data_IF_930619239782
#
_entry.id   IF_930619239782
#
_cell.length_a   1.000
_cell.length_b   1.000
_cell.length_c   1.000
_cell.angle_alpha   90.00
_cell.angle_beta   90.00
_cell.angle_gamma   90.00
#
_symmetry.space_group_name_H-M   'P 1'
#
loop_
_entity.id
_entity.type
_entity.pdbx_description
1 polymer ?
#
# COMPACT_ATOMS: atom_id res chain seq x y z
N UNK A 1 16.13 24.30 -11.49
CA UNK A 1 15.22 23.63 -9.62
C UNK A 1 16.25 22.81 -9.12
N UNK A 2 15.41 21.92 -8.20
CA UNK A 2 16.64 20.71 -7.61
C UNK A 2 15.87 19.26 -8.69
N UNK A 3 16.46 18.44 -8.82
CA UNK A 3 15.97 17.53 -9.48
C UNK A 3 15.53 16.66 -8.71
N UNK A 4 14.65 15.62 -9.17
CA UNK A 4 13.56 15.02 -8.37
C UNK A 4 14.04 13.42 -8.83
N UNK A 5 14.23 12.62 -7.14
CA UNK A 5 14.49 11.05 -7.52
C UNK A 5 13.05 10.47 -6.49
N UNK A 6 12.18 10.17 -8.06
CA UNK A 6 10.93 9.29 -7.49
C UNK A 6 10.81 7.88 -6.84
N UNK A 7 10.49 7.44 -5.61
CA UNK A 7 10.96 6.15 -5.09
C UNK A 7 9.33 5.52 -5.32
N UNK A 8 9.53 4.52 -6.04
CA UNK A 8 8.46 3.81 -6.71
C UNK A 8 8.55 2.66 -7.70
N UNK A 9 7.29 2.29 -8.39
CA UNK A 9 7.52 1.36 -8.99
C UNK A 9 7.51 1.31 -10.62
N UNK A 10 8.27 0.97 -11.52
CA UNK A 10 8.27 0.97 -13.02
C UNK A 10 7.09 0.61 -13.39
N UNK A 11 6.68 1.15 -14.13
CA UNK A 11 5.06 0.88 -14.85
C UNK A 11 3.75 1.17 -14.36
N UNK A 12 4.27 1.44 -13.13
CA UNK A 12 2.83 2.00 -12.11
C UNK A 12 2.40 3.44 -12.57
N UNK A 13 0.63 3.40 -13.00
CA UNK A 13 0.19 4.81 -13.70
C UNK A 13 0.93 5.84 -12.53
N UNK A 14 0.74 5.92 -11.41
CA UNK A 14 1.20 7.27 -10.44
C UNK A 14 2.31 7.32 -11.16
N UNK A 15 3.59 6.49 -10.57
CA UNK A 15 4.97 6.80 -11.38
C UNK A 15 5.00 7.49 -12.57
N UNK A 16 4.46 6.90 -13.70
CA UNK A 16 4.10 7.30 -15.29
C UNK A 16 3.99 8.57 -14.79
N UNK A 17 2.73 9.01 -14.72
CA UNK A 17 2.22 10.53 -14.94
C UNK A 17 3.33 11.23 -13.32
N UNK A 18 3.76 10.70 -12.36
CA UNK A 18 4.46 11.77 -11.67
C UNK A 18 5.81 12.05 -12.16
N UNK A 19 6.29 11.29 -13.05
CA UNK A 19 7.60 11.01 -13.67
C UNK A 19 7.37 12.52 -15.17
N UNK A 20 6.28 11.90 -15.76
CA UNK A 20 5.89 12.45 -16.79
C UNK A 20 5.50 14.34 -16.50
N UNK A 21 5.47 14.52 -15.05
CA UNK A 21 5.58 16.14 -14.85
C UNK A 21 6.55 17.01 -15.28
N UNK A 22 7.75 16.39 -15.16
CA UNK A 22 9.09 17.38 -15.73
C UNK A 22 9.91 16.70 -17.37
N UNK A 23 10.62 17.39 -17.73
CA UNK A 23 11.11 16.90 -18.50
C UNK A 23 12.38 15.63 -18.16
N UNK A 24 12.29 14.99 -19.25
CA UNK A 24 13.02 13.69 -19.30
C UNK A 24 14.18 14.07 -18.92
N UNK A 25 14.72 13.01 -17.71
CA UNK A 25 15.87 12.95 -16.97
C UNK A 25 15.75 14.44 -15.74
N UNK A 26 14.77 14.70 -15.44
CA UNK A 26 14.35 15.73 -14.27
C UNK A 26 14.07 14.62 -13.23
N UNK A 27 13.45 13.66 -13.11
CA UNK A 27 12.78 12.77 -12.42
C UNK A 27 13.39 11.40 -12.72
N UNK A 28 14.77 11.24 -11.61
CA UNK A 28 14.92 9.61 -11.79
C UNK A 28 13.77 8.82 -11.05
N UNK A 29 13.91 7.82 -10.97
CA UNK A 29 13.24 6.37 -10.68
C UNK A 29 14.19 5.72 -9.69
N UNK A 30 13.49 5.10 -8.99
CA UNK A 30 14.46 4.04 -7.82
C UNK A 30 13.21 3.50 -7.25
N UNK A 31 13.68 1.84 -7.44
CA UNK A 31 12.80 1.09 -6.53
C UNK A 31 13.24 0.44 -5.40
N UNK A 32 14.94 0.27 -5.64
CA UNK A 32 15.10 -0.17 -4.46
C UNK A 32 16.41 -0.24 -3.63
N UNK A 33 17.09 -0.50 -2.58
CA UNK A 33 18.16 0.37 -1.78
C UNK A 33 19.49 0.04 -2.47
N UNK A 34 19.52 -0.63 -3.85
CA UNK A 34 20.04 -1.22 -4.60
C UNK A 34 20.64 -0.08 -5.94
N UNK A 35 19.40 0.20 -6.40
CA UNK A 35 19.33 1.58 -7.13
C UNK A 35 19.84 2.90 -6.70
N UNK A 36 20.23 2.76 -5.49
CA UNK A 36 20.30 4.09 -4.78
C UNK A 36 21.53 4.23 -4.69
N UNK A 37 22.43 2.52 -4.49
CA UNK A 37 23.95 3.19 -4.92
C UNK A 37 24.00 3.01 -6.28
N UNK A 38 23.25 2.48 -7.22
CA UNK A 38 24.04 3.28 -8.92
C UNK A 38 23.36 4.77 -9.41
N UNK A 39 22.98 5.77 -8.68
CA UNK A 39 22.17 6.22 -9.01
C UNK A 39 23.08 7.65 -9.44
N UNK A 40 22.77 8.11 -11.23
CA UNK A 40 23.75 9.52 -11.30
C UNK A 40 22.85 10.39 -11.00
N UNK A 41 23.46 11.60 -10.89
CA UNK A 41 22.00 13.03 -10.53
C UNK A 41 23.07 13.67 -11.14
N UNK A 42 22.40 14.75 -11.45
CA UNK A 42 23.47 15.90 -11.91
C UNK A 42 24.02 17.18 -10.98
N UNK A 43 23.31 17.22 -10.03
CA UNK A 43 23.97 17.72 -8.85
C UNK A 43 23.79 17.02 -7.83
N UNK A 44 24.64 16.98 -6.19
CA UNK A 44 24.48 16.04 -5.48
C UNK A 44 23.72 16.81 -4.62
N UNK A 45 24.07 18.07 -4.73
CA UNK A 45 23.54 19.60 -3.58
C UNK A 45 22.21 19.96 -4.25
N UNK A 46 21.74 19.25 -5.33
CA UNK A 46 20.34 20.24 -5.65
C UNK A 46 19.23 18.93 -6.17
N UNK A 47 19.03 17.99 -4.93
CA UNK A 47 18.05 16.96 -5.20
C UNK A 47 16.96 16.91 -3.93
N UNK A 48 16.14 16.53 -4.44
CA UNK A 48 14.82 16.16 -3.76
C UNK A 48 13.92 14.98 -4.09
N UNK A 49 13.71 14.66 -3.02
CA UNK A 49 12.53 12.94 -2.93
C UNK A 49 11.33 13.21 -2.63
N UNK A 50 10.53 12.29 -3.74
CA UNK A 50 9.46 11.95 -3.62
C UNK A 50 9.14 10.95 -3.50
N UNK A 51 7.74 10.13 -3.16
CA UNK A 51 7.20 8.52 -3.00
C UNK A 51 5.92 8.32 -3.87
N UNK A 52 5.86 7.48 -4.60
CA UNK A 52 4.22 6.50 -4.88
C UNK A 52 3.91 6.67 -3.08
N UNK A 53 2.46 7.14 -3.60
CA UNK A 53 1.42 6.88 -2.48
C UNK A 53 0.79 5.44 -1.62
N UNK A 54 1.60 4.28 -2.71
CA UNK A 54 1.03 2.86 -2.13
C UNK A 54 2.34 2.24 -1.93
N UNK A 55 3.33 2.56 -1.62
CA UNK A 55 4.57 1.85 -1.44
C UNK A 55 4.14 1.24 0.13
N UNK A 56 5.38 0.33 0.72
CA UNK A 56 5.41 -0.33 1.59
C UNK A 56 6.24 0.58 2.58
N UNK A 57 5.45 1.08 3.48
CA UNK A 57 6.23 2.48 4.26
C UNK A 57 7.66 2.04 5.43
N UNK A 58 7.86 0.52 5.23
CA UNK A 58 9.12 0.12 6.09
C UNK A 58 10.14 -0.13 4.73
N UNK A 59 9.97 -0.74 3.47
CA UNK A 59 10.79 -0.61 1.82
C UNK A 59 10.94 0.72 1.98
N UNK A 60 10.08 1.61 2.10
CA UNK A 60 10.75 3.46 1.12
C UNK A 60 11.18 4.01 2.58
N UNK A 61 11.12 3.81 3.87
CA UNK A 61 11.82 4.07 4.75
C UNK A 61 13.32 3.49 4.63
N UNK A 62 13.32 2.66 3.99
CA UNK A 62 15.05 2.27 3.94
C UNK A 62 15.41 2.64 2.76
N UNK A 63 14.72 2.61 1.93
CA UNK A 63 15.34 3.64 0.34
C UNK A 63 15.50 4.86 0.62
N UNK A 64 14.56 5.66 1.54
CA UNK A 64 14.94 7.34 2.21
C UNK A 64 16.42 6.82 2.93
N UNK A 65 16.37 6.20 4.32
CA UNK A 65 17.78 6.26 4.72
C UNK A 65 19.07 6.08 3.73
N UNK A 66 18.91 5.10 2.74
CA UNK A 66 19.93 5.13 1.96
C UNK A 66 20.38 6.13 1.09
N UNK A 67 18.91 6.50 0.23
CA UNK A 67 19.04 8.69 -0.04
C UNK A 67 19.85 9.13 0.54
N UNK A 68 19.07 9.43 2.30
CA UNK A 68 20.07 10.62 2.76
C UNK A 68 21.08 10.37 3.19
N UNK A 69 21.81 9.03 3.55
CA UNK A 69 23.51 8.70 3.44
C UNK A 69 24.11 9.07 2.20
N UNK A 70 23.53 8.43 1.41
CA UNK A 70 24.49 9.04 0.02
C UNK A 70 24.38 10.11 -0.54
N UNK A 71 23.06 11.30 -0.16
CA UNK A 71 23.04 12.27 -0.59
C UNK A 71 22.55 13.61 1.16
N UNK A 72 23.38 13.49 1.63
CA UNK A 72 23.33 14.52 2.43
C UNK A 72 22.43 15.94 2.45
N UNK A 73 22.04 16.16 1.63
CA UNK A 73 21.55 17.70 1.03
C UNK A 73 20.48 17.69 0.49
N UNK A 74 19.66 15.98 0.57
CA UNK A 74 18.72 15.67 -0.66
C UNK A 74 17.70 16.32 0.50
N UNK A 75 16.59 17.28 -0.39
CA UNK A 75 15.56 17.61 -0.04
C UNK A 75 13.99 16.70 0.04
N UNK A 76 13.44 16.17 1.52
CA UNK A 76 12.24 15.13 1.26
C UNK A 76 11.44 16.33 1.47
N UNK A 77 9.60 15.46 1.41
CA UNK A 77 8.62 16.37 1.52
C UNK A 77 8.39 16.50 2.65
N UNK A 78 7.64 17.83 2.95
CA UNK A 78 7.12 18.20 4.15
C UNK A 78 6.19 17.21 5.02
N UNK A 79 5.88 16.58 4.25
CA UNK A 79 4.86 15.31 4.67
C UNK A 79 4.82 14.58 3.74
N UNK A 80 4.80 13.64 4.80
CA UNK A 80 5.20 11.86 4.12
C UNK A 80 4.55 11.59 3.07
N UNK A 81 4.88 11.10 2.02
CA UNK A 81 4.02 11.52 0.61
C UNK A 81 3.21 9.81 0.35
N UNK A 82 3.83 8.96 1.19
CA UNK A 82 2.72 7.35 1.27
C UNK A 82 1.44 7.97 2.44
N UNK A 83 0.66 8.35 1.38
CA UNK A 83 -0.92 8.38 2.16
C UNK A 83 -1.88 7.78 3.57
N UNK A 84 -2.34 8.51 4.37
CA UNK A 84 -2.73 8.15 5.55
C UNK A 84 -3.34 6.44 5.60
N UNK A 85 -4.25 6.29 4.24
CA UNK A 85 -5.00 5.12 4.31
C UNK A 85 -4.01 3.89 4.24
N UNK A 86 -2.80 4.31 3.12
CA UNK A 86 -2.22 2.97 2.81
C UNK A 86 -1.06 2.92 4.48
N UNK A 87 -0.65 3.79 4.63
CA UNK A 87 0.06 3.89 6.32
C UNK A 87 -1.01 3.03 7.54
N UNK A 88 -2.28 3.38 7.45
CA UNK A 88 -3.08 2.77 8.93
C UNK A 88 -3.85 1.41 8.30
N UNK A 89 -3.71 0.75 6.94
CA UNK A 89 -3.77 -0.31 6.63
C UNK A 89 -2.71 -1.44 7.16
N UNK A 90 -1.45 -0.67 6.12
CA UNK A 90 -0.15 -1.47 6.71
C UNK A 90 -0.25 -1.57 8.23
N UNK A 91 -0.48 -0.80 9.27
CA UNK A 91 -0.39 -0.79 10.35
C UNK A 91 -1.79 -1.67 10.94
N UNK A 92 -2.74 -1.65 10.57
CA UNK A 92 -3.56 -2.92 10.96
C UNK A 92 -3.62 -4.30 11.12
N UNK A 93 -2.56 -4.25 9.24
CA UNK A 93 -2.10 -5.40 9.15
C UNK A 93 -1.06 -6.31 10.04
N UNK A 94 -0.32 -5.29 10.65
CA UNK A 94 1.09 -5.98 10.99
C UNK A 94 0.34 -5.95 12.72
N UNK A 95 -0.92 -5.66 12.95
CA UNK A 95 -1.43 -5.74 14.47
C UNK A 95 -1.91 -6.78 14.25
N UNK A 96 -2.14 -7.68 13.39
CA UNK A 96 -3.00 -9.09 13.16
C UNK A 96 -2.00 -9.57 12.82
N UNK A 97 -1.01 -9.95 12.18
CA UNK A 97 -0.34 -10.60 11.76
C UNK A 97 0.12 -11.54 12.79
N UNK A 98 0.80 -11.09 14.03
CA UNK A 98 1.17 -12.23 15.01
C UNK A 98 0.13 -13.10 15.63
N UNK A 99 -1.19 -12.89 15.18
CA UNK A 99 -2.32 -13.38 16.22
C UNK A 99 -3.22 -14.11 14.66
N UNK A 100 -2.83 -14.10 13.64
CA UNK A 100 -3.72 -15.32 12.65
C UNK A 100 -2.78 -16.29 12.39
N UNK A 101 -3.02 -17.40 11.74
CA UNK A 101 -2.13 -18.21 10.72
C UNK A 101 -2.18 -18.16 9.41
N UNK A 102 -3.50 -17.58 8.86
CA UNK A 102 -3.59 -16.94 7.48
C UNK A 102 -3.96 -15.65 7.59
N UNK A 103 -3.60 -14.80 6.12
CA UNK A 103 -4.33 -13.39 6.23
C UNK A 103 -4.86 -13.56 4.98
N UNK A 104 -6.18 -13.59 4.58
CA UNK A 104 -6.71 -12.71 3.24
C UNK A 104 -6.82 -11.11 3.22
N UNK A 105 -5.81 -11.21 1.86
CA UNK A 105 -6.62 -9.53 1.44
C UNK A 105 -7.11 -9.74 0.18
N UNK A 106 -8.61 -8.75 0.47
CA UNK A 106 -9.44 -8.69 -0.63
C UNK A 106 -9.09 -7.29 -1.65
N UNK A 107 -8.99 -7.80 -3.13
CA UNK A 107 -8.15 -6.85 -3.42
C UNK A 107 -8.16 -7.00 -5.08
N UNK A 108 -8.13 -6.23 -6.31
CA UNK A 108 -7.73 -6.66 -7.48
C UNK A 108 -6.13 -7.06 -7.71
N UNK A 109 -5.78 -7.90 -8.45
CA UNK A 109 -4.43 -8.00 -8.73
C UNK A 109 -3.27 -7.08 -9.11
N UNK A 110 -3.91 -6.15 -9.81
CA UNK A 110 -2.91 -4.95 -10.55
C UNK A 110 -3.22 -3.65 -9.25
N UNK A 111 -3.75 -3.81 -8.24
CA UNK A 111 -3.66 -3.12 -7.06
C UNK A 111 -1.97 -2.82 -6.70
N UNK A 112 -1.64 -1.68 -6.07
CA UNK A 112 -0.45 -1.85 -5.82
C UNK A 112 -0.57 -1.98 -4.19
N UNK A 113 -1.56 -1.39 -3.73
CA UNK A 113 -1.98 -1.27 -2.30
C UNK A 113 -2.09 -2.51 -1.31
N UNK A 114 -2.93 -3.06 -2.02
CA UNK A 114 -3.84 -4.34 -1.68
C UNK A 114 -2.24 -5.67 -2.28
N UNK A 115 -1.85 -5.76 -2.92
CA UNK A 115 0.17 -6.64 -2.84
C UNK A 115 0.71 -6.25 -1.74
N UNK A 116 0.84 -4.73 -1.47
CA UNK A 116 1.46 -4.18 -0.22
C UNK A 116 1.12 -5.10 0.90
N UNK A 117 -0.49 -4.85 0.73
CA UNK A 117 -1.05 -5.45 2.05
C UNK A 117 -0.45 -7.21 2.66
N UNK A 118 -0.59 -7.69 1.38
CA UNK A 118 0.05 -9.20 1.38
C UNK A 118 1.52 -9.43 1.84
N UNK A 119 2.17 -8.70 1.33
CA UNK A 119 3.59 -8.57 1.93
C UNK A 119 3.66 -8.28 3.43
N UNK A 120 3.25 -6.96 3.55
CA UNK A 120 3.37 -6.79 4.96
C UNK A 120 3.25 -7.52 5.64
N UNK A 121 1.98 -8.01 5.54
CA UNK A 121 1.51 -9.88 6.22
C UNK A 121 2.65 -10.66 6.21
N UNK A 122 3.41 -11.01 5.36
CA UNK A 122 4.45 -11.60 5.43
C UNK A 122 5.81 -11.55 6.01
N UNK A 123 6.16 -10.31 6.25
CA UNK A 123 7.16 -9.64 6.57
C UNK A 123 7.27 -9.28 8.28
N UNK A 124 5.24 -8.72 8.27
CA UNK A 124 4.89 -9.01 10.02
C UNK A 124 4.99 -10.56 10.84
N UNK A 125 5.31 -11.26 10.18
CA UNK A 125 5.13 -12.86 10.66
C UNK A 125 4.00 -13.81 10.44
N UNK A 126 3.14 -13.56 9.39
CA UNK A 126 2.06 -14.30 9.01
C UNK A 126 2.33 -15.42 7.95
N UNK A 127 2.42 -16.64 8.19
CA UNK A 127 3.00 -17.48 7.26
C UNK A 127 2.05 -17.77 6.03
N UNK A 128 1.21 -17.60 6.01
CA UNK A 128 0.39 -17.87 5.06
C UNK A 128 -0.42 -16.14 5.06
N UNK A 129 -0.29 -15.58 3.77
CA UNK A 129 -0.75 -14.49 3.01
C UNK A 129 -1.09 -14.37 1.40
N UNK A 130 -2.48 -14.37 1.23
CA UNK A 130 -2.63 -14.15 -0.27
C UNK A 130 -3.78 -13.00 -0.37
N UNK A 131 -3.86 -12.76 -1.66
CA UNK A 131 -4.24 -12.04 -2.51
C UNK A 131 -6.08 -12.88 -3.20
N UNK A 132 -6.92 -12.06 -2.55
CA UNK A 132 -8.05 -12.81 -2.86
C UNK A 132 -8.90 -11.71 -3.58
N UNK A 133 -9.67 -11.74 -5.00
CA UNK A 133 -10.56 -11.12 -5.19
C UNK A 133 -12.12 -11.31 -4.79
N UNK A 134 -12.17 -12.72 -4.14
CA UNK A 134 -14.14 -12.99 -3.66
C UNK A 134 -13.70 -13.43 -3.18
N UNK A 135 -15.12 -14.01 -2.12
CA UNK A 135 -15.03 -15.57 -1.90
C UNK A 135 -15.19 -16.61 -2.44
N UNK A 136 -15.40 -16.31 -3.59
CA UNK A 136 -15.63 -17.55 -4.66
C UNK A 136 -13.83 -17.93 -4.55
N UNK A 137 -13.07 -16.94 -4.40
CA UNK A 137 -11.38 -17.40 -5.10
C UNK A 137 -9.99 -18.18 -4.06
N UNK A 138 -11.47 -18.63 -2.57
CA UNK A 138 -10.50 -18.96 -1.49
C UNK A 138 -10.33 -20.13 -2.26
N UNK A 139 -9.06 -20.30 -1.63
CA UNK A 139 -8.42 -21.66 -1.60
C UNK A 139 -8.60 -22.24 -0.44
N UNK A 140 -10.01 -22.83 -0.13
CA UNK A 140 -9.96 -23.34 1.13
C UNK A 140 -8.37 -24.86 1.73
N UNK A 141 -8.80 -25.49 0.95
CA UNK A 141 -7.34 -26.53 1.02
C UNK A 141 -6.24 -25.55 1.55
N UNK A 142 -5.97 -24.50 1.17
CA UNK A 142 -4.85 -23.72 1.84
C UNK A 142 -5.31 -23.56 3.46
N UNK A 143 -6.28 -23.11 3.79
CA UNK A 143 -6.52 -22.81 4.71
C UNK A 143 -7.11 -24.24 5.65
N UNK A 144 -6.71 -25.09 5.78
CA UNK A 144 -6.84 -26.68 6.16
C UNK A 144 -6.04 -26.52 7.53
N UNK A 145 -6.65 -26.78 8.64
CA UNK A 145 -5.79 -26.68 9.99
C UNK A 145 -5.75 -25.24 10.54
N UNK A 146 -6.15 -24.27 9.88
CA UNK A 146 -5.71 -22.84 10.17
C UNK A 146 -7.48 -22.89 11.50
N UNK A 147 -6.90 -21.53 12.68
CA UNK A 147 -7.86 -21.50 13.38
C UNK A 147 -8.20 -20.09 13.29
N UNK A 148 -7.06 -19.13 13.19
CA UNK A 148 -7.46 -17.60 13.06
C UNK A 148 -6.90 -17.14 11.32
N UNK A 149 -7.97 -16.59 10.62
CA UNK A 149 -7.80 -16.20 9.85
C UNK A 149 -7.70 -14.62 9.63
N UNK A 150 -6.43 -13.41 9.62
CA UNK A 150 -6.95 -12.47 9.32
C UNK A 150 -8.10 -11.97 7.84
N UNK A 151 -8.70 -10.96 7.93
CA UNK A 151 -9.60 -9.97 6.73
C UNK A 151 -9.32 -9.08 6.79
N UNK A 152 -8.65 -8.34 5.26
CA UNK A 152 -8.37 -7.28 5.05
C UNK A 152 -8.75 -6.88 3.82
N UNK A 153 -8.69 -5.99 3.49
CA UNK A 153 -8.84 -5.09 1.86
C UNK A 153 -8.51 -3.98 1.78
N UNK A 154 -7.79 -3.70 0.11
CA UNK A 154 -7.50 -2.69 -0.04
C UNK A 154 -8.19 -1.47 -0.37
N UNK A 155 -7.53 -0.57 -0.21
CA UNK A 155 -8.61 0.61 -0.88
C UNK A 155 -9.43 0.86 -1.31
N UNK A 156 -8.85 0.32 -2.79
CA UNK A 156 -10.36 0.48 -3.54
C UNK A 156 -10.98 -0.96 -3.83
N UNK A 157 -11.34 -1.85 -2.53
CA UNK A 157 -12.01 -3.15 -1.92
C UNK A 157 -13.38 -2.87 -1.77
N UNK A 158 -14.83 -2.92 -2.37
CA UNK A 158 -15.37 -2.63 -1.80
C UNK A 158 -15.99 -3.33 -0.28
N UNK A 159 -16.59 -2.51 0.70
CA UNK A 159 -17.20 -3.30 1.77
C UNK A 159 -17.92 -5.02 1.77
N UNK A 160 -18.57 -4.91 0.43
CA UNK A 160 -19.82 -6.04 0.59
C UNK A 160 -18.89 -7.22 0.10
N UNK A 161 -17.64 -7.01 -0.53
CA UNK A 161 -16.46 -8.30 -1.01
C UNK A 161 -16.12 -8.38 0.03
N UNK A 162 -15.38 -8.31 1.41
CA UNK A 162 -15.23 -8.23 2.99
C UNK A 162 -16.19 -9.06 3.33
N UNK A 163 -17.47 -8.12 3.59
CA UNK A 163 -18.75 -9.13 4.16
C UNK A 163 -18.95 -10.60 3.15
N UNK A 164 -19.12 -10.37 2.00
CA UNK A 164 -19.01 -11.59 1.08
C UNK A 164 -17.90 -13.02 1.56
N UNK A 165 -16.61 -12.22 1.90
CA UNK A 165 -15.28 -13.46 2.45
C UNK A 165 -16.32 -14.07 4.07
N UNK A 166 -16.78 -13.31 4.79
CA UNK A 166 -16.60 -13.23 5.96
C UNK A 166 -18.26 -14.69 6.19
N UNK A 167 -19.36 -14.07 5.25
CA UNK A 167 -20.15 -15.17 5.11
C UNK A 167 -19.48 -16.28 4.56
N UNK A 168 -18.56 -16.34 3.75
CA UNK A 168 -18.31 -17.62 3.46
C UNK A 168 -17.14 -18.74 4.51
N UNK A 169 -17.04 -17.97 5.51
CA UNK A 169 -16.84 -18.31 6.67
C UNK A 169 -17.64 -19.32 7.41
N UNK A 170 -18.81 -17.91 7.38
CA UNK A 170 -19.71 -18.43 8.69
C UNK A 170 -20.46 -20.02 7.78
N UNK A 171 -21.14 -19.70 6.64
CA UNK A 171 -20.87 -20.54 5.89
C UNK A 171 -20.42 -21.99 6.16
N UNK A 172 -19.19 -22.55 6.41
CA UNK A 172 -18.64 -23.54 6.57
C UNK A 172 -18.17 -24.09 8.06
N UNK A 173 -17.70 -23.07 9.19
CA UNK A 173 -17.67 -23.02 10.57
C UNK A 173 -18.13 -22.15 10.99
N UNK A 174 -18.46 -22.72 12.80
CA UNK A 174 -18.56 -22.17 13.70
C UNK A 174 -17.79 -20.53 13.64
N UNK A 175 -17.98 -19.13 13.55
CA UNK A 175 -17.08 -18.61 13.35
C UNK A 175 -17.32 -16.70 14.31
N UNK A 176 -16.41 -16.64 14.99
CA UNK A 176 -16.55 -15.49 16.27
C UNK A 176 -15.74 -14.35 14.98
N UNK A 177 -16.28 -13.43 14.86
CA UNK A 177 -15.70 -12.12 14.50
C UNK A 177 -15.15 -11.05 15.21
N UNK A 178 -14.24 -11.31 15.00
CA UNK A 178 -13.28 -10.26 16.49
C UNK A 178 -12.96 -9.02 15.00
N UNK A 179 -13.28 -7.62 15.51
CA UNK A 179 -13.00 -6.19 14.90
C UNK A 179 -11.72 -5.45 15.37
N UNK A 180 -10.38 -5.76 14.52
CA UNK A 180 -9.48 -4.89 15.15
C UNK A 180 -8.99 -3.45 14.62
N UNK A 181 -9.48 -2.45 15.29
CA UNK A 181 -9.41 -1.44 14.92
C UNK A 181 -8.10 -0.33 15.64
N UNK A 182 -6.77 0.02 14.52
CA UNK A 182 -5.90 0.67 14.92
C UNK A 182 -5.78 2.17 14.81
N UNK A 183 -6.66 2.42 13.89
CA UNK A 183 -7.17 4.11 13.63
C UNK A 183 -8.45 4.50 13.12
N UNK A 184 -8.89 5.44 13.60
CA UNK A 184 -9.74 6.34 12.96
C UNK A 184 -10.14 7.70 11.66
N UNK A 185 -10.20 7.03 10.99
CA UNK A 185 -10.08 7.86 9.44
C UNK A 185 -11.45 8.52 9.63
N UNK A 186 -11.21 9.62 9.60
CA UNK A 186 -12.41 11.04 9.34
C UNK A 186 -12.07 12.04 8.14
N UNK A 187 -11.71 11.75 7.06
CA UNK A 187 -11.17 12.30 5.88
C UNK A 187 -12.19 11.84 4.90
N UNK A 188 -12.49 12.94 4.52
CA UNK A 188 -13.51 13.13 3.53
C UNK A 188 -13.38 13.95 2.36
N UNK A 189 -13.05 13.50 0.80
CA UNK A 189 -12.74 14.55 -0.33
C UNK A 189 -13.98 14.51 -1.07
N UNK A 190 -14.23 15.60 -1.10
CA UNK A 190 -15.84 16.04 -2.05
C UNK A 190 -15.50 16.31 -3.49
N UNK A 191 -16.37 15.68 -4.16
CA UNK A 191 -16.62 15.63 -5.24
C UNK A 191 -16.70 17.03 -6.08
N UNK A 192 -15.87 17.64 -7.25
CA UNK A 192 -15.87 18.72 -7.36
C UNK A 192 -16.95 19.17 -8.42
N UNK A 193 -17.33 20.30 -7.61
CA UNK A 193 -18.28 21.31 -7.69
C UNK A 193 -19.64 21.12 -9.09
N UNK A 194 -18.64 20.50 -10.06
CA UNK A 194 -19.22 20.48 -11.57
C UNK A 194 -19.83 19.23 -11.81
N UNK A 195 -19.42 18.49 -11.01
CA UNK A 195 -19.98 17.04 -10.68
C UNK A 195 -20.81 16.85 -9.83
N UNK A 196 -21.22 17.60 -8.64
CA UNK A 196 -22.13 17.47 -7.88
C UNK A 196 -23.89 17.97 -8.50
N UNK A 197 -24.20 16.84 -9.07
CA UNK A 197 -25.49 16.57 -9.61
C UNK A 197 -26.77 17.93 -8.81
N UNK A 198 -27.46 18.72 -9.19
CA UNK A 198 -28.15 19.06 -8.93
C UNK A 198 -29.11 17.94 -8.22
N UNK A 199 -29.17 17.42 -7.12
CA UNK A 199 -30.35 16.38 -6.15
C UNK A 199 -31.27 17.61 -5.71
N UNK A 200 -32.27 17.68 -6.69
CA UNK A 200 -33.60 18.66 -6.33
C UNK A 200 -34.28 17.18 -5.25
N UNK A 201 -34.28 17.17 -4.36
CA UNK A 201 -34.55 16.50 -3.07
C UNK A 201 -36.30 16.61 -3.29
#
# INVERSE_FOLDING_TARGET
GLQMVMIGHAGHPETIGTMGQLPEGEVLLVETVEDVAGLVVRDAGKLAYITQTTLSVDDTAAIVAALQARFAGIVGPHKEDICYATTNRQAAVKAIAGKIDALLVIGAPNSSNSRRLVEVGQSAGCAYAQLVQRAADIDWRALEGIRAVGVTAGASAPEVLVNEVIEAFRARYDTRVEVVETAQENIEFKVPRILRTNIEV
#
